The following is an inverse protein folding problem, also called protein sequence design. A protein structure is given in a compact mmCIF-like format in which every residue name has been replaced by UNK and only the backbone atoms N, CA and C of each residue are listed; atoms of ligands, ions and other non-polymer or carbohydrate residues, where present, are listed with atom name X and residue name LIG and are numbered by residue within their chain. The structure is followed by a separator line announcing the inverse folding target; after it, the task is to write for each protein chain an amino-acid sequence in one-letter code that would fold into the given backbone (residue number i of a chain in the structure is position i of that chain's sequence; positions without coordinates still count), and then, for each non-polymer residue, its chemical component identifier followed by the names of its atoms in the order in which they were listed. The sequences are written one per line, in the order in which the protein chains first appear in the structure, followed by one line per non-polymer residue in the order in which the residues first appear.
data_IF_150679361607
#
_entry.id   IF_150679361607
#
_cell.length_a   1.000
_cell.length_b   1.000
_cell.length_c   1.000
_cell.angle_alpha   90.00
_cell.angle_beta   90.00
_cell.angle_gamma   90.00
#
_symmetry.space_group_name_H-M   'P 1'
#
loop_
_entity.id
_entity.type
_entity.pdbx_description
1 polymer ?
#
# COMPACT_ATOMS: atom_id res chain seq x y z
N UNK A 1 16.20 3.23 -9.34
CA UNK A 1 16.16 3.00 -8.42
C UNK A 1 15.63 1.59 -8.28
N UNK A 2 16.08 0.99 -7.60
CA UNK A 2 15.27 -0.90 -7.32
C UNK A 2 13.63 0.03 -6.56
N UNK A 3 12.83 -0.71 -6.91
CA UNK A 3 11.84 -0.70 -6.14
C UNK A 3 12.16 -1.00 -4.36
N UNK A 4 12.60 -2.16 -4.01
CA UNK A 4 12.93 -2.58 -2.44
C UNK A 4 14.02 -1.77 -1.86
N UNK A 5 14.48 -0.77 -2.47
CA UNK A 5 16.09 0.13 -2.12
C UNK A 5 14.51 1.36 -1.94
N UNK A 6 13.68 2.08 -3.10
CA UNK A 6 13.15 2.91 -2.56
C UNK A 6 12.18 2.44 -0.98
N UNK A 7 11.56 1.50 -1.67
CA UNK A 7 10.56 0.80 0.08
C UNK A 7 11.56 0.50 1.39
N UNK A 8 12.83 0.28 1.51
CA UNK A 8 13.72 0.14 2.13
C UNK A 8 13.72 2.10 2.94
N UNK A 9 14.08 2.58 2.46
CA UNK A 9 14.31 4.16 2.62
C UNK A 9 12.71 5.03 3.03
N UNK A 10 11.78 4.54 2.04
CA UNK A 10 9.93 4.83 2.83
C UNK A 10 9.76 4.25 4.14
N UNK A 11 10.22 3.09 4.55
CA UNK A 11 9.61 2.39 5.83
C UNK A 11 10.77 3.31 6.80
N UNK A 12 11.91 2.90 6.36
CA UNK A 12 12.89 3.98 7.34
C UNK A 12 12.63 5.93 7.74
N UNK A 13 11.56 6.55 6.98
CA UNK A 13 11.38 7.25 6.72
C UNK A 13 9.94 7.60 7.77
N UNK A 14 9.48 6.52 7.48
CA UNK A 14 7.81 6.51 8.51
C UNK A 14 8.41 5.69 9.89
N UNK A 15 9.69 5.51 10.24
CA UNK A 15 9.72 5.14 11.30
C UNK A 15 9.07 3.44 11.82
N UNK A 16 9.07 2.74 10.69
CA UNK A 16 8.91 1.39 10.59
C UNK A 16 9.50 0.63 10.45
N UNK A 17 10.60 0.80 10.04
CA UNK A 17 12.07 -0.04 9.92
C UNK A 17 13.07 0.75 10.56
N UNK A 18 14.39 0.08 10.83
CA UNK A 18 15.30 0.80 11.32
C UNK A 18 16.14 1.36 10.42
N UNK A 19 16.48 2.97 10.29
CA UNK A 19 17.42 2.97 9.16
C UNK A 19 18.48 2.86 8.92
N UNK A 20 18.45 2.09 7.43
CA UNK A 20 20.04 0.92 6.99
C UNK A 20 19.54 -0.75 7.57
N UNK A 21 17.61 -0.91 8.00
CA UNK A 21 17.60 -2.49 8.22
C UNK A 21 16.93 -2.50 6.95
N UNK A 22 17.35 -3.37 6.03
CA UNK A 22 16.13 -3.86 4.93
C UNK A 22 14.82 -4.12 5.41
N UNK A 23 13.83 -4.48 4.19
CA UNK A 23 13.05 -4.88 4.04
C UNK A 23 12.25 -6.38 4.91
N UNK A 24 13.39 -6.82 4.60
CA UNK A 24 13.67 -8.06 5.05
C UNK A 24 13.18 -8.67 6.60
N UNK A 25 13.95 -7.58 7.25
CA UNK A 25 13.54 -6.83 8.62
C UNK A 25 11.98 -6.83 9.42
N UNK A 26 11.39 -6.01 8.61
CA UNK A 26 10.36 -5.60 8.50
C UNK A 26 9.22 -6.82 8.67
N UNK A 27 9.54 -7.33 7.46
CA UNK A 27 8.74 -8.51 6.78
C UNK A 27 8.85 -10.05 7.74
N UNK A 28 10.03 -10.10 8.26
CA UNK A 28 9.94 -10.83 9.30
C UNK A 28 9.57 -10.68 10.48
N UNK A 29 9.30 -10.04 10.87
CA UNK A 29 8.36 -9.62 11.95
C UNK A 29 7.29 -10.14 11.71
N UNK A 30 6.60 -10.71 13.16
CA UNK A 30 5.53 -11.92 13.32
C UNK A 30 4.48 -10.87 13.79
N UNK A 31 4.89 -9.41 14.52
CA UNK A 31 3.63 -9.04 15.28
C UNK A 31 3.61 -7.43 14.33
N UNK A 32 2.65 -6.89 13.35
CA UNK A 32 2.66 -5.61 13.02
C UNK A 32 1.70 -4.88 14.38
N UNK A 33 2.36 -3.90 14.43
CA UNK A 33 2.03 -3.10 15.56
C UNK A 33 0.90 -2.13 14.81
N UNK A 34 -0.29 -1.72 15.12
CA UNK A 34 -0.90 -0.37 14.42
C UNK A 34 -1.33 0.20 15.92
N UNK A 35 -1.11 1.41 15.84
CA UNK A 35 -1.58 2.50 17.28
C UNK A 35 -3.17 2.76 16.80
N UNK A 36 -3.68 2.48 17.62
CA UNK A 36 -5.16 2.35 17.68
C UNK A 36 -5.22 3.68 19.30
N UNK A 37 -5.77 4.95 18.69
CA UNK A 37 -6.40 5.80 19.68
C UNK A 37 -5.18 6.18 20.85
N UNK A 38 -3.44 5.54 20.12
CA UNK A 38 -2.46 5.82 21.06
C UNK A 38 -1.99 4.79 21.60
N UNK A 39 -2.57 3.75 21.21
CA UNK A 39 -2.47 2.08 21.57
C UNK A 39 -1.56 1.41 20.92
N UNK A 40 -0.40 0.99 20.95
CA UNK A 40 -0.10 -0.08 19.98
C UNK A 40 -0.66 -1.72 20.01
N UNK A 41 -1.82 -1.62 18.84
CA UNK A 41 -2.39 -3.04 18.57
C UNK A 41 -1.87 -4.30 18.46
N UNK A 42 -1.21 -5.46 18.42
CA UNK A 42 -0.77 -6.18 18.33
C UNK A 42 -1.59 -6.85 16.99
N UNK A 43 -1.34 -6.57 15.57
CA UNK A 43 -1.87 -7.74 14.40
C UNK A 43 -1.33 -8.95 13.93
N UNK A 44 -1.47 -10.08 14.32
CA UNK A 44 -1.29 -11.38 13.65
C UNK A 44 -1.12 -11.21 12.44
N UNK A 45 -0.13 -11.93 11.35
CA UNK A 45 -0.36 -11.80 10.01
C UNK A 45 -0.51 -13.24 9.59
N UNK A 46 -1.72 -13.16 9.68
CA UNK A 46 -1.89 -14.65 8.97
C UNK A 46 -1.01 -15.07 7.54
N UNK A 47 -1.13 -16.25 7.50
CA UNK A 47 -0.55 -17.13 6.43
C UNK A 47 -0.98 -16.47 5.39
N UNK A 48 -0.26 -16.16 4.45
CA UNK A 48 -0.01 -15.42 3.09
C UNK A 48 -0.37 -13.87 2.40
N UNK A 49 -0.33 -13.28 4.05
CA UNK A 49 0.17 -11.88 4.17
C UNK A 49 1.23 -11.34 4.08
N UNK A 50 2.40 -11.68 3.60
CA UNK A 50 4.05 -11.57 3.06
C UNK A 50 3.66 -11.56 2.17
N UNK A 51 3.23 -12.11 1.56
CA UNK A 51 3.11 -12.34 -0.29
C UNK A 51 2.85 -10.76 -0.69
N UNK A 52 1.13 -9.98 -0.11
CA UNK A 52 0.69 -8.91 -0.54
C UNK A 52 1.58 -7.72 0.21
N UNK A 53 2.35 -7.43 0.59
CA UNK A 53 3.29 -6.43 1.55
C UNK A 53 3.65 -5.82 0.89
N UNK A 54 5.03 -6.46 -0.24
CA UNK A 54 5.47 -5.54 -1.17
C UNK A 54 4.72 -4.45 -2.01
N UNK A 55 3.48 -4.81 -2.77
CA UNK A 55 2.72 -4.44 -2.83
C UNK A 55 2.13 -3.20 -2.77
N UNK A 56 0.77 -3.67 -1.46
CA UNK A 56 0.80 -2.69 -0.30
C UNK A 56 1.48 -1.71 0.09
N UNK A 57 3.02 -2.01 0.74
CA UNK A 57 3.51 -0.71 0.85
C UNK A 57 4.06 0.00 0.12
N UNK A 58 4.04 -0.50 -1.11
CA UNK A 58 4.44 0.56 -2.41
C UNK A 58 2.98 1.53 -2.72
N UNK A 59 1.64 0.72 -2.48
CA UNK A 59 0.99 1.98 -2.95
C UNK A 59 0.58 2.84 -1.85
N UNK A 60 1.28 2.85 -0.59
CA UNK A 60 1.18 3.82 0.28
C UNK A 60 2.50 4.72 -0.16
N UNK A 61 3.73 3.95 -0.30
CA UNK A 61 4.82 5.21 -1.04
C UNK A 61 4.44 5.88 -1.76
N UNK A 62 3.70 5.34 -3.11
CA UNK A 62 3.73 5.97 -4.40
C UNK A 62 2.41 6.89 -4.57
N UNK A 63 1.15 6.59 -3.43
CA UNK A 63 0.25 7.23 -3.51
C UNK A 63 0.27 8.55 -2.79
N UNK A 64 1.16 8.55 -2.13
CA UNK A 64 1.23 9.42 -0.59
C UNK A 64 0.48 9.56 0.13
N UNK A 65 -0.15 7.77 0.42
CA UNK A 65 -0.71 8.05 1.95
C UNK A 65 -0.31 7.60 3.06
N UNK A 66 -0.13 8.28 4.29
CA UNK A 66 0.29 8.04 5.45
C UNK A 66 0.49 6.63 6.05
N UNK A 67 1.17 6.08 6.53
CA UNK A 67 1.15 4.86 7.52
C UNK A 67 0.45 4.70 9.01
N UNK A 68 -0.32 5.49 8.85
CA UNK A 68 -1.03 5.53 9.59
C UNK A 68 -2.83 5.38 9.79
N UNK A 69 -3.84 5.47 10.70
CA UNK A 69 -5.35 4.96 10.37
C UNK A 69 -5.49 5.48 8.59
N UNK A 70 -5.62 6.52 9.36
CA UNK A 70 -6.35 7.49 7.93
C UNK A 70 -5.96 7.05 6.87
N UNK A 71 -4.38 6.82 6.49
CA UNK A 71 -3.82 6.16 5.38
C UNK A 71 -3.97 4.89 5.10
N UNK A 72 -4.23 4.41 6.12
CA UNK A 72 -4.80 3.00 5.83
C UNK A 72 -6.35 2.92 4.94
N UNK A 73 -6.87 3.33 5.84
CA UNK A 73 -8.24 4.10 5.28
C UNK A 73 -7.96 4.03 3.63
N UNK A 74 -7.52 5.46 3.32
CA UNK A 74 -7.29 5.85 2.19
C UNK A 74 -6.24 5.09 0.78
N UNK A 75 -5.59 4.00 1.94
CA UNK A 75 -5.35 2.87 0.77
C UNK A 75 -5.82 1.91 0.34
N UNK A 76 -7.14 1.36 1.87
CA UNK A 76 -8.07 0.38 1.60
C UNK A 76 -9.14 0.76 0.64
N UNK A 77 -9.35 1.89 0.39
CA UNK A 77 -10.04 2.41 -0.26
C UNK A 77 -9.97 2.28 -1.47
N UNK A 78 -8.41 2.94 -1.97
CA UNK A 78 -7.90 2.82 -3.29
C UNK A 78 -8.19 1.58 -4.05
N UNK A 79 -6.98 0.81 -2.89
CA UNK A 79 -7.08 -0.76 -3.26
C UNK A 79 -8.02 -1.49 -3.68
N UNK A 80 -9.43 -1.42 -2.88
CA UNK A 80 -10.29 -1.85 -3.78
C UNK A 80 -10.71 -1.15 -5.30
N UNK A 81 -10.94 -0.12 -5.33
CA UNK A 81 -11.19 0.46 -6.53
C UNK A 81 -10.22 0.17 -7.62
N UNK A 82 -8.89 0.23 -7.30
CA UNK A 82 -8.22 0.15 -8.20
C UNK A 82 -8.05 -1.68 -8.92
N UNK A 83 -8.97 -1.94 -8.41
CA UNK A 83 -8.96 -3.49 -9.29
C UNK A 83 -9.13 -4.71 -7.84
N UNK A 84 -8.71 -4.27 -6.97
CA UNK A 84 -8.51 -5.80 -5.20
C UNK A 84 -7.48 -5.74 -4.98
N UNK A 85 -7.70 -7.02 -4.35
CA UNK A 85 -6.65 -7.50 -3.44
C UNK A 85 -5.84 -8.73 -4.17
N UNK A 86 -5.63 -8.82 -5.80
CA UNK A 86 -5.91 -9.89 -6.42
C UNK A 86 -5.73 -11.51 -5.81
N UNK A 87 -5.15 -12.09 -5.71
CA UNK A 87 -4.88 -13.28 -5.08
C UNK A 87 -4.63 -13.84 -3.56
N UNK A 88 -4.84 -12.15 -3.07
CA UNK A 88 -3.98 -12.33 -1.68
C UNK A 88 -6.05 -11.90 -1.28
N UNK A 89 -6.49 -13.23 -0.27
CA UNK A 89 -7.26 -13.59 0.35
C UNK A 89 -7.97 -12.35 1.55
N UNK A 90 -6.59 -12.55 2.62
CA UNK A 90 -6.81 -11.76 3.74
C UNK A 90 -6.49 -10.23 3.22
N UNK A 91 -6.09 -9.88 2.41
CA UNK A 91 -5.92 -8.33 2.23
C UNK A 91 -7.54 -8.23 1.68
N UNK A 92 -8.28 -9.05 0.86
CA UNK A 92 -9.60 -8.62 0.66
C UNK A 92 -10.07 -8.76 1.91
N UNK A 93 -10.64 -8.74 3.03
CA UNK A 93 -10.75 -9.41 4.45
C UNK A 93 -10.74 -8.39 5.14
N UNK A 94 -9.29 -7.92 4.78
CA UNK A 94 -8.50 -6.30 5.57
C UNK A 94 -9.20 -5.24 4.99
N UNK A 95 -9.29 -4.89 4.00
CA UNK A 95 -9.44 -3.78 3.27
C UNK A 95 -10.96 -3.69 3.18
N UNK A 96 -11.36 -4.51 2.73
CA UNK A 96 -13.01 -3.84 3.43
C UNK A 96 -13.64 -3.61 4.77
N UNK A 97 -12.75 -4.44 6.04
CA UNK A 97 -12.74 -3.94 7.60
C UNK A 97 -11.99 -2.44 7.59
N UNK A 98 -11.43 -1.76 6.74
CA UNK A 98 -10.61 -0.57 7.00
C UNK A 98 -11.31 0.60 6.00
N UNK A 99 -12.02 -0.21 4.72
CA UNK A 99 -12.96 0.37 4.34
C UNK A 99 -13.92 0.75 5.11
N UNK A 100 -15.17 -0.04 5.78
CA UNK A 100 -16.23 -0.08 6.89
C UNK A 100 -15.60 0.86 7.73
N UNK A 101 -14.39 1.03 8.61
CA UNK A 101 -13.85 1.76 9.26
C UNK A 101 -13.11 3.54 8.80
N UNK A 102 -13.03 3.42 7.62
CA UNK A 102 -13.07 4.83 6.67
C UNK A 102 -14.36 5.77 6.77
N UNK A 103 -15.39 5.30 6.66
CA UNK A 103 -16.69 5.74 6.71
C UNK A 103 -16.97 6.21 7.79
N UNK A 104 -16.40 5.95 9.27
CA UNK A 104 -16.42 6.38 10.14
C UNK A 104 -15.36 7.85 10.45
N UNK A 105 -13.68 7.06 10.09
CA UNK A 105 -12.86 8.02 10.66
C UNK A 105 -12.62 8.95 9.81
N UNK A 106 -12.59 8.38 8.23
CA UNK A 106 -12.05 9.55 7.59
C UNK A 106 -12.50 9.67 6.42
N UNK A 107 -14.56 9.74 5.78
CA UNK A 107 -14.84 9.47 5.15
C UNK A 107 -14.62 10.31 3.51
N UNK A 108 -14.72 11.77 3.75
CA UNK A 108 -14.08 12.20 2.92
C UNK A 108 -12.69 12.02 1.95
N UNK A 109 -11.79 11.37 2.67
CA UNK A 109 -10.32 11.32 2.58
C UNK A 109 -10.46 10.02 1.63
N UNK A 110 -11.20 8.92 2.20
CA UNK A 110 -11.27 7.31 1.34
C UNK A 110 -11.96 7.96 0.20
N UNK A 111 -13.09 8.63 0.18
CA UNK A 111 -13.65 8.69 -1.30
C UNK A 111 -12.89 9.27 -2.26
N UNK A 112 -12.39 9.86 -1.62
CA UNK A 112 -11.36 10.79 -3.00
C UNK A 112 -10.31 9.67 -3.36
N UNK A 113 -9.45 8.54 -2.26
CA UNK A 113 -8.90 7.98 -2.53
C UNK A 113 -9.37 6.95 -3.27
N UNK A 114 -10.35 6.13 -3.13
CA UNK A 114 -11.83 5.69 -3.85
C UNK A 114 -11.54 5.86 -5.48
N UNK A 115 -12.07 6.81 -6.19
CA UNK A 115 -12.04 7.77 -6.94
C UNK A 115 -10.68 7.60 -7.51
N UNK A 116 -9.81 8.28 -7.07
CA UNK A 116 -8.59 7.80 -7.58
C UNK A 116 -8.02 6.54 -8.34
N UNK A 117 -8.33 5.33 -7.64
CA UNK A 117 -7.95 4.16 -7.62
C UNK A 117 -9.02 3.99 -8.58
N UNK A 118 -10.37 3.86 -9.28
CA UNK A 118 -11.16 3.84 -10.42
C UNK A 118 -9.88 4.17 -12.02
N UNK A 119 -9.04 4.98 -12.22
CA UNK A 119 -8.37 5.82 -12.66
C UNK A 119 -6.90 5.03 -12.85
N UNK A 120 -6.32 4.25 -12.01
CA UNK A 120 -4.87 3.84 -11.70
C UNK A 120 -5.38 1.94 -12.01
N UNK A 121 -4.07 1.73 -12.04
CA UNK A 121 -3.92 0.02 -12.08
C UNK A 121 -3.38 -0.08 -10.63
N UNK A 122 -3.36 -1.40 -9.82
CA UNK A 122 -3.29 -2.01 -8.97
C UNK A 122 -1.80 -2.93 -8.97
N UNK A 123 -0.68 -3.03 -8.34
CA UNK A 123 0.42 -3.85 -8.25
C UNK A 123 0.27 -5.71 -7.70
N UNK A 124 -0.77 -5.57 -7.05
CA UNK A 124 -1.29 -6.95 -6.64
C UNK A 124 -1.06 -8.24 -7.81
N UNK A 125 -1.12 -7.61 -9.13
CA UNK A 125 -1.03 -8.83 -9.99
C UNK A 125 0.42 -9.24 -10.93
N UNK A 126 1.35 -8.48 -9.52
CA UNK A 126 2.73 -8.81 -10.00
C UNK A 126 3.15 -9.75 -8.78
N UNK A 127 4.57 -10.58 -9.12
CA UNK A 127 4.88 -11.61 -8.16
C UNK A 127 5.95 -10.18 -7.15
N UNK A 128 5.82 -10.85 -6.31
CA UNK A 128 6.37 -9.81 -5.01
C UNK A 128 7.67 -9.61 -5.27
N UNK A 129 8.24 -10.71 -5.25
CA UNK A 129 10.12 -10.68 -5.73
C UNK A 129 10.02 -9.90 -7.12
N UNK A 130 9.24 -10.12 -7.97
CA UNK A 130 9.55 -9.68 -9.43
C UNK A 130 8.99 -8.04 -9.42
N UNK A 131 8.30 -7.76 -8.78
CA UNK A 131 7.27 -6.12 -8.00
C UNK A 131 8.70 -5.33 -7.84
N UNK A 132 9.54 -6.04 -6.42
CA UNK A 132 10.63 -5.46 -5.96
C UNK A 132 11.70 -5.50 -6.51
N UNK A 133 12.50 -6.15 -7.84
CA UNK A 133 12.94 -6.19 -8.74
C UNK A 133 13.05 -5.09 -9.83
N UNK A 134 12.08 -4.71 -9.75
CA UNK A 134 11.66 -3.64 -11.16
C UNK A 134 11.92 -2.27 -10.78
N UNK A 135 11.93 -1.47 -11.43
CA UNK A 135 12.88 0.11 -11.21
C UNK A 135 11.59 1.05 -10.93
N UNK A 136 11.76 1.56 -10.09
CA UNK A 136 10.49 2.42 -8.90
C UNK A 136 9.88 3.16 -10.29
N UNK A 137 10.41 3.94 -11.03
CA UNK A 137 10.36 4.47 -12.13
C UNK A 137 9.29 3.97 -13.32
N UNK A 138 9.60 2.45 -13.28
CA UNK A 138 8.85 1.61 -14.47
C UNK A 138 7.32 1.26 -13.52
N UNK A 139 7.20 1.00 -12.00
CA UNK A 139 6.37 0.41 -11.44
C UNK A 139 5.41 1.85 -11.26
N UNK A 140 5.94 2.90 -11.06
CA UNK A 140 4.88 3.96 -11.25
C UNK A 140 4.59 4.11 -12.14
N UNK A 141 5.22 4.30 -13.70
CA UNK A 141 4.04 4.19 -14.83
C UNK A 141 2.86 2.92 -14.62
N UNK A 142 3.26 1.49 -14.42
CA UNK A 142 2.21 0.70 -14.29
C UNK A 142 1.00 1.31 -13.15
N UNK A 143 0.90 2.35 -11.85
CA UNK A 143 0.02 2.77 -11.43
C UNK A 143 -0.66 3.83 -12.25
N UNK A 144 0.04 4.61 -13.03
CA UNK A 144 -0.62 5.77 -13.63
C UNK A 144 -0.73 5.77 -14.70
N UNK A 145 -1.58 4.99 -15.23
CA UNK A 145 -1.78 4.90 -16.56
C UNK A 145 -1.69 6.43 -17.51
N UNK A 146 -1.05 6.55 -18.02
CA UNK A 146 -0.06 8.29 -18.53
C UNK A 146 -1.89 8.65 -19.27
N UNK A 147 -2.02 10.18 -18.48
CA UNK A 147 -2.69 10.95 -19.24
C UNK A 147 -2.16 11.39 -20.35
N UNK A 148 -1.94 10.41 -21.42
CA UNK A 148 -1.59 10.87 -22.48
C UNK A 148 -1.63 10.52 -24.15
N UNK A 149 -3.14 11.46 -24.06
CA UNK A 149 -3.92 12.37 -25.82
C UNK A 149 -3.94 13.41 -25.33
N UNK A 150 -3.40 15.05 -25.16
CA UNK A 150 -4.12 15.65 -25.37
C UNK A 150 -2.84 16.66 -25.75
N UNK A 151 -2.45 16.64 -27.15
CA UNK A 151 -1.44 17.29 -27.37
C UNK A 151 -2.79 18.25 -28.39
N UNK A 152 -2.45 19.39 -27.65
CA UNK A 152 -3.01 20.44 -28.75
C UNK A 152 -2.65 21.95 -27.93
N UNK A 153 -2.09 22.96 -28.90
CA UNK A 153 -2.34 23.60 -29.80
C UNK A 153 -2.83 23.59 -31.19
#
# INVERSE_FOLDING_TARGET
MKTEDALGEFLAANQLAKRGSGREEWYADKWFYTPILGVQVPFFPHFGFRRGLPAHDTHHMLNGYPTNWVGECETAAWELASGGCGPHIVYWVDRILFLAIALAIAPLRSLRAWRRGWSQQNLYRFDPDQLLAMDLTDVSRHIWIGSGATSDP
#
